data_IF_888474920087
#
_entry.id   IF_888474920087
#
_cell.length_a   1.000
_cell.length_b   1.000
_cell.length_c   1.000
_cell.angle_alpha   90.00
_cell.angle_beta   90.00
_cell.angle_gamma   90.00
#
_symmetry.space_group_name_H-M   'P 1'
#
loop_
_entity.id
_entity.type
_entity.pdbx_description
1 polymer ?
#
# COMPACT_ATOMS: atom_id res chain seq x y z
N UNK A 1 -18.47 2.03 -15.97
CA UNK A 1 -17.52 2.01 -14.72
C UNK A 1 -16.53 0.26 -14.86
N UNK A 2 -15.32 0.90 -15.21
CA UNK A 2 -14.60 -0.66 -15.52
C UNK A 2 -13.70 -1.04 -13.81
N UNK A 3 -14.09 -1.75 -13.14
CA UNK A 3 -13.45 -2.61 -11.95
C UNK A 3 -12.05 -2.26 -11.96
N UNK A 4 -11.76 -2.37 -11.08
CA UNK A 4 -9.60 -2.24 -11.00
C UNK A 4 -9.35 -3.40 -10.20
N UNK A 5 -9.44 -4.42 -10.58
CA UNK A 5 -8.51 -5.41 -9.81
C UNK A 5 -7.15 -5.84 -8.75
N UNK A 6 -7.03 -6.28 -7.70
CA UNK A 6 -5.91 -6.16 -7.42
C UNK A 6 -4.62 -6.42 -8.22
N UNK A 7 -4.59 -6.75 -8.86
CA UNK A 7 -3.36 -7.28 -9.67
C UNK A 7 -2.86 -5.90 -10.56
N UNK A 8 -4.16 -5.49 -11.65
CA UNK A 8 -4.26 -4.35 -12.12
C UNK A 8 -3.81 -3.00 -11.24
N UNK A 9 -4.31 -3.06 -9.93
CA UNK A 9 -3.84 -1.92 -9.33
C UNK A 9 -2.81 -1.60 -8.76
N UNK A 10 -2.08 -3.08 -8.14
CA UNK A 10 -0.18 -3.26 -7.81
C UNK A 10 0.41 -2.99 -9.46
N UNK A 11 -0.08 -3.55 -10.73
CA UNK A 11 0.75 -3.05 -11.70
C UNK A 11 1.14 -1.24 -12.21
N UNK A 12 -0.11 -1.23 -11.86
CA UNK A 12 -0.40 0.54 -11.79
C UNK A 12 0.56 1.37 -10.58
N UNK A 13 0.74 0.57 -9.49
CA UNK A 13 1.43 1.48 -8.50
C UNK A 13 3.10 1.12 -8.93
N UNK A 14 3.26 0.15 -9.27
CA UNK A 14 4.78 -0.32 -9.77
C UNK A 14 5.03 0.94 -10.73
N UNK A 15 3.85 0.68 -11.71
CA UNK A 15 4.50 1.88 -12.80
C UNK A 15 4.53 3.33 -12.36
N UNK A 16 3.59 3.69 -11.61
CA UNK A 16 3.86 4.64 -10.80
C UNK A 16 4.47 5.19 -9.95
N UNK A 17 5.12 4.49 -9.55
CA UNK A 17 6.65 4.29 -8.47
C UNK A 17 7.59 4.39 -9.92
N UNK A 18 7.88 4.07 -11.18
CA UNK A 18 8.89 3.79 -11.82
C UNK A 18 8.84 5.31 -12.39
N UNK A 19 7.82 6.15 -12.75
CA UNK A 19 7.88 7.37 -12.66
C UNK A 19 8.05 8.27 -12.15
N UNK A 20 8.15 8.38 -10.58
CA UNK A 20 7.99 8.88 -9.72
C UNK A 20 9.32 8.97 -9.05
N UNK A 21 10.18 7.99 -9.09
CA UNK A 21 11.21 7.21 -8.54
C UNK A 21 12.35 8.38 -8.69
N UNK A 22 12.51 8.86 -9.42
CA UNK A 22 13.17 10.06 -9.81
C UNK A 22 13.33 11.08 -8.15
N UNK A 23 11.48 11.61 -8.18
CA UNK A 23 11.09 12.47 -7.44
C UNK A 23 11.18 11.78 -5.69
N UNK A 24 11.06 10.92 -5.48
CA UNK A 24 10.93 10.17 -4.01
C UNK A 24 12.40 10.50 -3.09
N UNK A 25 13.05 10.91 -3.99
CA UNK A 25 14.88 11.04 -2.90
C UNK A 25 14.88 12.36 -2.58
N UNK A 26 13.93 13.01 -2.62
CA UNK A 26 13.41 14.86 -2.59
C UNK A 26 12.29 15.01 -1.92
N UNK A 27 11.44 13.92 -1.60
CA UNK A 27 10.51 14.26 -1.29
C UNK A 27 9.99 13.37 0.32
N UNK A 28 10.92 11.84 0.61
CA UNK A 28 10.56 11.37 2.00
C UNK A 28 11.58 12.53 3.20
N UNK A 29 12.25 13.32 2.39
CA UNK A 29 13.04 14.08 3.86
C UNK A 29 12.53 15.03 4.16
N UNK A 30 11.43 15.18 3.20
CA UNK A 30 10.61 16.28 3.38
C UNK A 30 9.78 16.29 4.74
N UNK A 31 9.23 16.84 5.69
CA UNK A 31 8.17 16.83 7.37
C UNK A 31 7.08 16.84 7.38
N UNK A 32 6.82 15.77 6.69
CA UNK A 32 5.04 15.41 6.92
C UNK A 32 4.29 15.89 5.76
N UNK A 33 3.32 15.32 5.50
CA UNK A 33 2.59 15.38 4.06
C UNK A 33 2.79 14.46 2.72
N UNK A 34 4.02 13.90 3.29
CA UNK A 34 4.25 12.74 1.95
C UNK A 34 3.00 11.53 1.99
N UNK A 35 2.91 10.73 3.08
CA UNK A 35 1.43 10.11 2.60
C UNK A 35 0.60 10.53 1.96
N UNK A 36 0.37 11.78 2.60
CA UNK A 36 -1.09 12.48 1.94
C UNK A 36 -0.57 12.81 0.42
N UNK A 37 0.44 12.55 0.05
CA UNK A 37 1.25 13.52 -1.62
C UNK A 37 1.13 12.14 -2.28
N UNK A 38 1.82 10.89 -1.56
CA UNK A 38 1.37 9.66 -2.47
C UNK A 38 -0.13 9.46 -2.92
N UNK A 39 -1.31 9.61 -1.52
CA UNK A 39 -2.53 9.30 -2.07
C UNK A 39 -3.05 10.25 -3.12
N UNK A 40 -2.47 11.41 -3.27
CA UNK A 40 -3.20 12.66 -4.05
C UNK A 40 -2.92 11.72 -5.67
N UNK A 41 -1.38 11.93 -5.80
CA UNK A 41 -0.41 11.77 -6.88
C UNK A 41 -0.62 10.10 -7.42
N UNK A 42 -1.11 9.29 -6.68
CA UNK A 42 -1.74 7.89 -6.92
C UNK A 42 -2.49 8.23 -8.06
N UNK A 43 -3.33 8.40 -7.06
CA UNK A 43 -5.78 8.58 -7.69
C UNK A 43 -4.79 9.18 -9.11
N UNK A 44 -4.22 10.33 -9.27
CA UNK A 44 -4.58 11.51 -9.84
C UNK A 44 -3.80 10.28 -11.64
N UNK A 45 -2.59 10.13 -11.25
CA UNK A 45 -2.06 8.57 -11.86
C UNK A 45 -3.34 7.47 -12.28
N UNK A 46 -3.98 7.15 -11.72
CA UNK A 46 -4.55 5.97 -11.99
C UNK A 46 -5.80 6.65 -13.00
N UNK A 47 -6.61 7.86 -12.39
CA UNK A 47 -7.72 8.21 -13.62
C UNK A 47 -7.11 8.81 -14.40
N UNK A 48 -5.53 8.93 -14.71
CA UNK A 48 -4.63 9.43 -16.50
C UNK A 48 -5.10 8.08 -16.72
N UNK A 49 -4.70 6.99 -16.35
CA UNK A 49 -4.84 5.94 -17.14
C UNK A 49 -6.25 5.22 -17.45
N UNK A 50 -7.09 5.32 -16.93
CA UNK A 50 -8.49 5.33 -17.39
C UNK A 50 -9.55 6.15 -15.72
N UNK A 51 -9.84 7.34 -16.75
CA UNK A 51 -11.28 8.17 -16.20
C UNK A 51 -12.63 7.64 -15.76
N UNK A 52 -12.82 6.42 -15.68
CA UNK A 52 -13.97 5.29 -15.45
C UNK A 52 -13.16 4.97 -14.45
N UNK A 53 -12.05 4.71 -13.81
CA UNK A 53 -12.00 4.14 -12.30
C UNK A 53 -12.50 5.24 -11.63
N UNK A 54 -13.34 4.40 -10.37
CA UNK A 54 -13.47 5.36 -9.51
C UNK A 54 -12.96 4.77 -8.24
N UNK A 55 -12.15 5.91 -7.64
CA UNK A 55 -11.56 5.80 -6.23
C UNK A 55 -11.87 7.33 -5.35
N UNK A 56 -12.13 6.70 -4.37
CA UNK A 56 -12.07 7.57 -3.19
C UNK A 56 -11.46 7.59 -2.09
N UNK A 57 -11.02 8.10 -1.92
CA UNK A 57 -9.80 9.07 -0.70
C UNK A 57 -10.21 9.30 0.77
N UNK A 58 -9.52 9.11 1.92
CA UNK A 58 -10.59 8.96 3.21
C UNK A 58 -11.70 8.92 3.38
N UNK A 59 -11.83 7.24 3.11
CA UNK A 59 -13.44 6.79 3.17
C UNK A 59 -13.47 6.04 4.63
N UNK A 60 -14.77 6.44 5.09
CA UNK A 60 -14.89 5.49 7.07
C UNK A 60 -15.33 4.52 6.61
N UNK A 61 -14.27 3.35 6.46
CA UNK A 61 -14.74 2.31 6.40
C UNK A 61 -14.94 1.28 7.82
N UNK A 62 -14.15 2.21 8.76
CA UNK A 62 -13.92 1.32 9.74
C UNK A 62 -14.77 1.15 10.98
N UNK A 63 -14.84 0.47 12.09
CA UNK A 63 -15.96 0.40 13.15
C UNK A 63 -15.82 1.97 13.86
N UNK A 64 -14.76 2.44 13.88
CA UNK A 64 -14.88 4.07 14.52
C UNK A 64 -14.91 4.89 13.45
N UNK A 65 -16.09 5.62 13.46
CA UNK A 65 -15.97 6.67 12.36
C UNK A 65 -15.35 7.75 12.70
N UNK A 66 -14.22 8.21 13.30
CA UNK A 66 -12.87 8.90 12.78
C UNK A 66 -11.57 8.46 12.57
N UNK A 67 -11.81 6.94 12.04
CA UNK A 67 -10.89 6.36 11.07
C UNK A 67 -11.17 6.21 9.72
N UNK A 68 -10.27 6.81 9.08
CA UNK A 68 -10.23 6.90 7.41
C UNK A 68 -9.06 5.64 6.41
N UNK A 69 -9.91 4.96 5.38
CA UNK A 69 -8.80 4.14 4.48
C UNK A 69 -8.38 5.34 3.84
N UNK A 70 -7.00 4.75 3.44
CA UNK A 70 -6.28 5.89 2.66
C UNK A 70 -7.22 5.50 1.20
N UNK A 71 -7.12 5.21 0.31
CA UNK A 71 -8.22 4.84 -1.03
C UNK A 71 -8.62 3.79 -0.87
N UNK A 72 -10.42 4.06 -1.45
CA UNK A 72 -11.08 2.89 -1.50
C UNK A 72 -11.51 2.61 -3.48
N UNK A 73 -11.03 1.55 -3.46
CA UNK A 73 -10.95 1.18 -4.91
C UNK A 73 -12.44 0.86 -5.18
N UNK A 74 -13.22 0.91 -6.62
CA UNK A 74 -14.03 0.34 -7.00
C UNK A 74 -15.50 0.41 -5.95
N UNK A 75 -15.54 1.82 -5.27
CA UNK A 75 -16.63 2.43 -4.43
C UNK A 75 -18.18 2.46 -4.44
N UNK A 76 -18.57 2.06 -5.78
CA UNK A 76 -19.67 1.97 -5.71
C UNK A 76 -20.27 0.90 -6.92
N UNK A 77 -19.16 0.16 -6.93
CA UNK A 77 -19.54 -1.22 -7.74
C UNK A 77 -19.81 -2.80 -6.99
N UNK A 78 -20.36 -2.53 -5.48
CA UNK A 78 -21.10 -3.34 -4.72
C UNK A 78 -19.68 -4.05 -3.26
N UNK A 79 -19.97 -4.72 -2.62
CA UNK A 79 -19.14 -4.83 -1.65
C UNK A 79 -17.74 -6.39 -2.34
N UNK A 80 -18.55 -6.73 -3.28
CA UNK A 80 -17.40 -8.19 -3.77
C UNK A 80 -16.34 -7.28 -4.50
N UNK A 81 -16.64 -6.44 -5.06
CA UNK A 81 -15.66 -6.10 -5.88
C UNK A 81 -14.34 -4.42 -5.23
N UNK A 82 -15.33 -4.12 -4.09
CA UNK A 82 -14.44 -2.74 -3.33
C UNK A 82 -13.15 -3.47 -2.98
N UNK A 83 -12.21 -2.13 -2.96
CA UNK A 83 -10.60 -2.68 -2.19
C UNK A 83 -9.92 -1.90 -1.48
N UNK A 84 -10.64 -1.64 -0.26
CA UNK A 84 -9.99 -1.24 0.77
C UNK A 84 -7.97 -1.24 0.51
N UNK A 85 -7.74 0.08 0.42
CA UNK A 85 -6.11 -0.06 0.39
C UNK A 85 -5.61 1.40 1.60
N UNK A 86 -4.25 0.56 2.12
CA UNK A 86 -3.68 1.77 3.14
C UNK A 86 -2.41 1.39 2.83
N UNK A 87 -1.72 2.80 3.08
CA UNK A 87 -0.36 3.14 2.27
C UNK A 87 0.40 3.75 3.58
N UNK A 88 1.52 3.11 3.66
CA UNK A 88 2.56 3.82 4.80
C UNK A 88 3.78 3.73 4.05
N UNK A 89 4.34 5.48 4.42
CA UNK A 89 5.40 5.72 4.07
C UNK A 89 6.14 6.20 4.95
N UNK A 90 7.45 5.41 4.45
CA UNK A 90 8.48 5.75 5.75
C UNK A 90 9.12 7.74 4.85
N UNK A 91 9.53 7.85 6.46
CA UNK A 91 10.04 9.63 6.45
C UNK A 91 10.76 9.82 7.27
N UNK A 92 11.45 10.97 7.15
CA UNK A 92 12.48 11.48 8.13
C UNK A 92 12.20 11.39 9.14
N UNK A 93 10.62 11.53 9.98
CA UNK A 93 10.79 11.62 10.82
C UNK A 93 9.90 10.84 11.96
N UNK A 94 9.46 9.34 10.56
CA UNK A 94 8.62 8.09 11.61
C UNK A 94 9.75 7.10 11.18
N UNK A 95 10.74 7.74 11.04
CA UNK A 95 11.70 6.08 10.60
C UNK A 95 11.74 4.75 11.70
N UNK A 96 12.21 3.49 11.45
CA UNK A 96 12.50 2.62 12.11
C UNK A 96 11.10 2.31 13.14
N UNK A 97 10.91 2.26 13.82
CA UNK A 97 9.83 1.92 15.16
C UNK A 97 8.51 2.48 15.06
N UNK A 98 8.50 3.72 14.51
CA UNK A 98 6.92 4.57 14.35
C UNK A 98 7.16 4.35 12.70
N UNK A 99 7.33 4.24 11.89
CA UNK A 99 6.23 3.64 10.38
C UNK A 99 6.53 1.92 10.94
N UNK A 100 7.62 1.25 11.35
CA UNK A 100 6.55 -0.40 11.91
C UNK A 100 5.66 -0.58 12.18
N UNK A 101 5.94 0.25 13.84
CA UNK A 101 4.65 -0.02 14.33
C UNK A 101 3.24 0.90 13.75
N UNK A 102 3.48 1.82 13.02
CA UNK A 102 1.84 2.44 11.95
C UNK A 102 1.68 1.00 10.89
N UNK A 103 2.82 0.67 10.51
CA UNK A 103 2.62 -0.40 9.35
C UNK A 103 1.47 -1.42 9.86
N UNK A 104 2.06 -1.96 10.74
CA UNK A 104 1.51 -3.21 11.51
C UNK A 104 -0.15 -2.38 12.14
N UNK A 105 0.20 -1.81 12.51
CA UNK A 105 -1.34 -0.62 13.43
C UNK A 105 -2.17 -0.67 12.26
N UNK A 106 -1.87 -0.37 10.44
CA UNK A 106 -2.63 -0.76 9.63
C UNK A 106 -2.75 -1.95 8.86
N UNK A 107 -2.06 -2.55 9.21
CA UNK A 107 -2.06 -4.09 8.78
C UNK A 107 -3.73 -4.73 9.64
N UNK A 108 -3.40 -4.27 11.35
CA UNK A 108 -4.64 -4.57 12.48
C UNK A 108 -5.50 -3.96 11.80
N UNK A 109 -5.53 -2.69 11.49
CA UNK A 109 -7.20 -1.90 10.85
C UNK A 109 -7.40 -2.50 10.50
N UNK A 110 -6.88 -2.49 8.88
CA UNK A 110 -7.42 -3.60 8.03
C UNK A 110 -8.07 -4.98 8.17
N UNK A 111 -7.27 -5.67 8.85
CA UNK A 111 -7.91 -6.91 9.63
C UNK A 111 -9.31 -7.47 10.05
N UNK A 112 -9.44 -6.31 11.35
CA UNK A 112 -9.97 -6.51 12.71
C UNK A 112 -10.99 -5.19 12.53
N UNK A 113 -10.71 -4.11 11.93
CA UNK A 113 -11.42 -3.15 12.49
C UNK A 113 -12.54 -2.75 11.42
N UNK A 114 -12.58 -3.19 10.34
CA UNK A 114 -13.78 -2.77 9.23
C UNK A 114 -14.67 -3.27 9.84
N UNK A 115 -16.19 -2.08 9.16
CA UNK A 115 -17.47 -2.25 10.07
C UNK A 115 -17.74 -3.17 8.72
N UNK A 116 -19.25 -3.75 9.06
CA UNK A 116 -19.91 -4.79 8.12
C UNK A 116 -19.89 -4.64 6.91
N UNK A 117 -20.30 -3.59 6.46
CA UNK A 117 -20.52 -3.56 5.02
C UNK A 117 -18.68 -3.69 4.48
N UNK A 118 -18.07 -3.78 4.95
CA UNK A 118 -16.38 -4.01 3.97
C UNK A 118 -15.60 -4.89 4.93
N UNK A 119 -16.38 -5.81 5.56
CA UNK A 119 -15.41 -6.68 6.39
C UNK A 119 -15.00 -7.93 5.14
N UNK A 120 -15.62 -8.35 4.76
CA UNK A 120 -15.44 -9.12 3.66
C UNK A 120 -14.49 -8.84 2.31
N UNK A 121 -14.27 -8.00 2.27
CA UNK A 121 -13.95 -6.96 1.12
C UNK A 121 -12.26 -7.67 1.42
N UNK A 122 -11.70 -7.44 -0.29
CA UNK A 122 -10.17 -8.27 -0.24
C UNK A 122 -9.69 -6.62 -0.21
N UNK A 123 -8.65 -6.72 0.47
CA UNK A 123 -8.04 -5.33 0.81
C UNK A 123 -6.01 -5.64 0.29
N UNK A 124 -5.45 -4.38 0.34
CA UNK A 124 -3.94 -4.36 0.16
C UNK A 124 -3.79 -3.42 1.27
N UNK A 125 -2.37 -3.34 2.00
CA UNK A 125 -1.60 -2.83 2.43
C UNK A 125 -0.18 -2.31 1.58
N UNK A 126 -0.20 -1.10 1.15
CA UNK A 126 0.82 -0.71 0.59
C UNK A 126 2.39 0.19 1.50
N UNK A 127 4.00 -0.71 1.70
CA UNK A 127 4.36 0.09 2.46
C UNK A 127 5.88 0.52 1.89
N UNK A 128 5.80 1.64 1.77
CA UNK A 128 6.82 1.96 0.89
C UNK A 128 8.53 2.51 2.32
N UNK A 129 8.93 1.67 2.63
CA UNK A 129 10.46 1.71 2.85
C UNK A 129 11.50 2.58 2.42
N UNK A 130 12.47 3.46 3.02
CA UNK A 130 13.21 3.86 2.49
C UNK A 130 14.78 3.87 2.85
N UNK A 131 14.78 3.09 4.10
CA UNK A 131 16.07 2.62 4.94
C UNK A 131 16.12 1.26 4.59
N UNK A 132 17.39 0.38 4.37
CA UNK A 132 17.33 -0.98 4.55
C UNK A 132 16.81 -1.70 5.55
N UNK A 133 17.05 -0.90 6.73
CA UNK A 133 16.61 -1.42 7.97
C UNK A 133 14.80 -1.32 8.69
N UNK A 134 14.49 -0.49 7.85
CA UNK A 134 13.31 -0.18 7.63
C UNK A 134 12.42 -1.62 6.44
N UNK A 135 13.26 -1.37 5.37
CA UNK A 135 12.60 -2.51 4.74
C UNK A 135 12.67 -3.93 5.10
N UNK A 136 13.61 -4.12 5.55
CA UNK A 136 14.43 -5.74 6.46
C UNK A 136 13.18 -5.93 7.97
N UNK A 137 12.84 -4.70 8.25
CA UNK A 137 11.90 -4.68 9.02
C UNK A 137 10.22 -5.16 8.91
N UNK A 138 10.17 -4.31 7.77
CA UNK A 138 8.72 -5.06 7.15
C UNK A 138 8.89 -6.26 6.53
N UNK A 139 9.62 -6.56 5.68
CA UNK A 139 10.05 -8.11 4.91
C UNK A 139 10.03 -9.53 6.29
N UNK A 140 10.01 -8.69 7.32
CA UNK A 140 9.31 -9.90 8.75
C UNK A 140 8.82 -9.63 9.44
N UNK A 141 7.17 -9.32 9.20
CA UNK A 141 6.05 -8.72 9.34
C UNK A 141 5.61 -9.97 9.14
N UNK A 142 5.01 -11.11 10.07
CA UNK A 142 4.12 -12.28 9.84
C UNK A 142 2.78 -11.70 10.71
N UNK A 143 2.09 -12.26 9.84
CA UNK A 143 0.47 -12.67 10.46
C UNK A 143 0.21 -13.95 9.70
N UNK A 144 -0.84 -14.79 10.25
CA UNK A 144 -1.37 -15.84 10.08
C UNK A 144 -0.40 -17.34 10.04
N UNK A 145 1.12 -16.79 10.80
CA UNK A 145 2.43 -17.96 10.85
C UNK A 145 3.22 -17.90 9.51
N UNK A 146 2.96 -16.40 8.58
CA UNK A 146 3.89 -16.40 7.39
C UNK A 146 3.85 -15.02 7.62
N UNK A 147 5.02 -15.04 6.35
CA UNK A 147 5.70 -13.58 6.25
C UNK A 147 4.26 -13.10 5.24
N UNK A 148 3.85 -11.64 5.04
CA UNK A 148 2.88 -11.31 4.34
C UNK A 148 3.25 -10.80 3.04
N UNK A 149 4.43 -9.76 3.29
CA UNK A 149 4.54 -9.07 1.87
C UNK A 149 5.97 -9.11 1.15
N UNK A 150 5.43 -9.02 -0.19
CA UNK A 150 6.27 -9.24 -1.37
C UNK A 150 6.87 -7.47 -1.27
N UNK A 151 7.65 -7.93 -1.58
CA UNK A 151 8.89 -6.39 -2.13
C UNK A 151 8.81 -6.26 -3.61
N UNK A 152 8.56 -5.51 -3.85
CA UNK A 152 8.92 -5.12 -5.44
C UNK A 152 9.74 -3.58 -5.58
N UNK A 153 10.62 -3.88 -6.70
CA UNK A 153 11.99 -2.96 -6.44
C UNK A 153 11.97 -1.88 -7.84
N UNK A 154 11.67 -0.56 -7.48
CA UNK A 154 11.13 0.17 -8.42
C UNK A 154 12.64 1.44 -8.38
N UNK A 155 13.63 1.03 -8.99
CA UNK A 155 14.89 2.30 -8.98
C UNK A 155 15.10 1.84 -7.66
N UNK A 156 15.52 3.22 -6.99
CA UNK A 156 15.63 3.00 -5.86
C UNK A 156 14.89 3.69 -4.88
N UNK A 157 13.88 2.80 -5.25
CA UNK A 157 12.70 2.44 -4.05
C UNK A 157 12.34 0.77 -3.56
N UNK A 158 11.94 0.68 -2.99
CA UNK A 158 11.52 -0.48 -2.39
C UNK A 158 9.42 -0.38 -2.38
N UNK A 159 8.78 -1.18 -2.86
CA UNK A 159 7.56 -0.89 -2.27
C UNK A 159 7.09 -2.47 -1.84
N UNK A 160 6.59 -2.50 -0.62
CA UNK A 160 6.14 -3.77 0.29
C UNK A 160 4.77 -3.93 0.17
N UNK A 161 4.26 -4.91 -0.63
CA UNK A 161 2.77 -5.17 -0.47
C UNK A 161 2.02 -6.66 0.02
N UNK A 162 1.12 -6.40 0.93
CA UNK A 162 0.27 -7.37 1.89
C UNK A 162 -0.89 -7.31 0.87
N UNK A 163 -1.66 -8.57 0.83
CA UNK A 163 -3.26 -8.79 0.35
C UNK A 163 -3.80 -9.03 1.59
N UNK A 164 -4.95 -9.27 2.11
CA UNK A 164 -5.66 -9.93 1.95
C UNK A 164 -7.00 -10.14 1.90
N UNK A 165 -7.49 -11.68 1.59
CA UNK A 165 -9.18 -12.04 1.54
C UNK A 165 -9.63 -12.71 2.68
N UNK A 166 -11.00 -12.35 2.75
CA UNK A 166 -11.85 -13.34 3.64
C UNK A 166 -11.53 -14.70 3.55
N UNK A 167 -11.54 -15.25 2.48
CA UNK A 167 -11.26 -16.50 2.05
C UNK A 167 -9.65 -17.46 2.44
N UNK A 168 -8.73 -16.55 2.86
CA UNK A 168 -7.10 -17.50 2.81
C UNK A 168 -6.82 -16.38 3.93
N UNK A 169 -7.19 -15.13 4.56
CA UNK A 169 -6.15 -14.38 5.86
C UNK A 169 -5.44 -13.83 4.64
N UNK A 170 -4.33 -13.16 5.38
CA UNK A 170 -3.23 -12.60 4.79
C UNK A 170 -2.46 -13.29 3.91
N UNK A 171 -2.37 -13.59 2.77
CA UNK A 171 -1.53 -14.13 1.42
C UNK A 171 -0.13 -14.51 1.69
N UNK A 172 0.60 -15.67 1.38
CA UNK A 172 1.95 -16.15 1.51
C UNK A 172 2.18 -15.11 0.19
N UNK A 173 3.61 -14.69 0.22
CA UNK A 173 4.89 -14.26 -0.13
C UNK A 173 5.56 -15.68 -1.48
N UNK A 174 4.53 -16.07 -1.33
CA UNK A 174 5.08 -17.87 -2.32
C UNK A 174 5.28 -17.26 -3.54
N UNK A 175 4.98 -16.02 -4.14
CA UNK A 175 5.16 -15.77 -5.45
C UNK A 175 6.50 -15.13 -5.49
N UNK A 176 7.39 -15.23 -4.75
CA UNK A 176 9.09 -15.18 -4.39
C UNK A 176 10.02 -14.84 -5.34
N UNK A 177 9.82 -14.53 -6.72
CA UNK A 177 10.76 -14.06 -7.72
C UNK A 177 10.63 -12.49 -7.74
N UNK A 178 11.81 -12.18 -7.05
CA UNK A 178 11.84 -10.46 -7.01
C UNK A 178 11.77 -10.86 -8.58
N UNK A 179 10.93 -9.64 -9.12
CA UNK A 179 11.01 -8.98 -10.21
C UNK A 179 12.46 -7.65 -10.37
N UNK A 180 13.36 -8.43 -9.84
CA UNK A 180 14.77 -7.65 -10.06
C UNK A 180 14.59 -7.31 -11.51
N UNK A 181 14.22 -6.17 -12.08
CA UNK A 181 14.53 -5.48 -12.94
C UNK A 181 16.66 -4.69 -12.52
N UNK A 182 17.42 -5.30 -13.34
CA UNK A 182 18.59 -4.94 -13.38
C UNK A 182 18.94 -3.24 -12.46
N UNK A 183 18.84 -3.41 -11.08
CA UNK A 183 19.32 -2.16 -10.35
C UNK A 183 19.14 -2.14 -8.89
N UNK A 184 20.63 -2.90 -8.14
CA UNK A 184 19.59 -3.00 -6.73
C UNK A 184 19.29 -2.32 -6.27
N UNK A 185 18.38 -2.00 -4.94
CA UNK A 185 18.59 -0.67 -4.15
C UNK A 185 19.13 -0.29 -3.27
N UNK A 186 19.96 0.47 -3.51
CA UNK A 186 20.41 1.55 -2.59
C UNK A 186 19.61 2.76 -2.05
N UNK A 187 19.97 2.54 -0.36
CA UNK A 187 19.28 2.76 0.10
C UNK A 187 19.47 4.72 0.11
N UNK A 188 18.62 5.63 -0.45
CA UNK A 188 18.46 6.91 -0.68
C UNK A 188 18.72 7.37 0.57
N UNK A 189 18.93 6.86 2.07
CA UNK A 189 19.41 7.80 3.07
C UNK A 189 20.96 7.62 3.70
#
# INVERSE_FOLDING_TARGET
MVAITVDQFIDHVIAWAQDRAVQFKFNWPVKGGWEGWIQVDLTAYLLNIDSAYEILREQPIYADPRQRVDLLLNASMGDDCVIPVEIKAESFENRMGPFISGTKNDIRKLNDDRNTDYSETTCVMISIPFSQESLKAISEIEEDGHHIFRTIYVGEVAIAVAIYTEASGWLHDSNNVPLMRKGGFRSIA
#
